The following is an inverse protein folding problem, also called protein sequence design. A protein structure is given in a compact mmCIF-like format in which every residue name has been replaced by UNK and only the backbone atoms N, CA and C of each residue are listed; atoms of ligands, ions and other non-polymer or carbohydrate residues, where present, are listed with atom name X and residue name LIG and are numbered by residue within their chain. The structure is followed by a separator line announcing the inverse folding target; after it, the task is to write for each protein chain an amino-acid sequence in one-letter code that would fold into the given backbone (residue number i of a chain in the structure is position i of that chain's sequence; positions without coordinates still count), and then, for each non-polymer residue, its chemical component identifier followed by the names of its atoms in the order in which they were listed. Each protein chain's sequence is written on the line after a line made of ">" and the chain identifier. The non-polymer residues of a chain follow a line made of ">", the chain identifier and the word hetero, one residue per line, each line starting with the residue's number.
data_IF_597493049650
#
_entry.id   IF_597493049650
#
_cell.length_a   1.000
_cell.length_b   1.000
_cell.length_c   1.000
_cell.angle_alpha   90.00
_cell.angle_beta   90.00
_cell.angle_gamma   90.00
#
_symmetry.space_group_name_H-M   'P 1'
#
loop_
_entity.id
_entity.type
_entity.pdbx_description
1 polymer ?
#
# COMPACT_ATOMS: atom_id res chain seq x y z
N UNK A 1 2.67 31.35 1.93
CA UNK A 1 3.32 30.15 1.19
C UNK A 1 1.94 29.19 0.35
N UNK A 2 1.07 28.67 0.91
CA UNK A 2 0.24 27.78 0.29
C UNK A 2 -0.66 28.44 -1.48
N UNK A 3 -0.53 29.94 -1.64
CA UNK A 3 -0.90 30.53 -2.72
C UNK A 3 0.29 30.67 -3.83
N UNK A 4 1.28 30.49 -3.60
CA UNK A 4 2.54 30.50 -4.13
C UNK A 4 2.98 29.29 -4.70
N UNK A 5 2.91 27.90 -3.74
CA UNK A 5 2.89 26.63 -4.21
C UNK A 5 1.67 26.47 -5.26
N UNK A 6 0.61 26.78 -5.12
CA UNK A 6 -0.82 26.66 -5.77
C UNK A 6 -0.74 27.39 -7.38
N UNK A 7 -0.14 28.56 -6.85
CA UNK A 7 -1.13 29.27 -8.45
C UNK A 7 0.28 29.38 -9.17
N UNK A 8 1.46 29.68 -8.83
CA UNK A 8 3.33 29.73 -9.08
C UNK A 8 3.97 28.67 -9.64
N UNK A 9 3.93 27.76 -8.71
CA UNK A 9 4.39 26.13 -8.83
C UNK A 9 3.14 24.98 -9.28
N UNK A 10 2.24 25.75 -9.55
CA UNK A 10 1.54 24.50 -9.72
C UNK A 10 0.91 23.43 -8.73
N UNK A 11 1.57 23.19 -7.94
CA UNK A 11 1.50 21.97 -6.75
C UNK A 11 0.20 21.86 -6.11
N UNK A 12 -0.16 20.57 -6.09
CA UNK A 12 -1.66 20.49 -5.17
C UNK A 12 -1.28 20.97 -3.71
N UNK A 13 -1.74 21.18 -2.72
CA UNK A 13 -1.09 21.76 -1.85
C UNK A 13 -2.78 21.04 -0.37
N UNK A 14 -1.72 20.44 0.37
CA UNK A 14 -2.28 19.81 1.74
C UNK A 14 -2.06 20.26 2.62
N UNK A 15 -2.91 21.44 3.54
CA UNK A 15 -2.59 21.82 4.45
C UNK A 15 -2.42 20.46 5.62
N UNK A 16 -2.25 19.99 6.70
CA UNK A 16 -1.88 19.06 7.80
C UNK A 16 -1.60 20.16 8.47
N UNK A 17 -2.34 19.82 10.10
CA UNK A 17 -1.91 19.65 11.40
C UNK A 17 -0.30 19.20 11.33
N UNK A 18 0.33 20.02 12.71
CA UNK A 18 1.83 19.29 13.29
C UNK A 18 1.56 18.48 13.92
N UNK A 19 1.76 16.75 13.27
CA UNK A 19 1.30 15.07 13.66
C UNK A 19 2.50 14.27 13.35
N UNK A 20 2.39 13.61 14.28
CA UNK A 20 3.55 12.40 13.45
C UNK A 20 3.18 11.84 12.43
N UNK A 21 4.65 12.16 11.23
CA UNK A 21 4.28 11.83 9.99
C UNK A 21 3.02 12.71 9.27
N UNK A 22 2.66 13.44 9.63
CA UNK A 22 1.56 14.12 8.89
C UNK A 22 0.50 13.23 8.43
N UNK A 23 -0.31 13.47 7.09
CA UNK A 23 -1.00 12.41 7.30
C UNK A 23 -0.83 11.45 5.64
N UNK A 24 0.18 12.19 4.67
CA UNK A 24 0.47 10.95 3.84
C UNK A 24 1.36 9.89 4.64
N UNK A 25 2.63 10.48 4.95
CA UNK A 25 3.15 9.28 5.26
C UNK A 25 2.36 8.32 6.16
N UNK A 26 1.10 8.88 7.30
CA UNK A 26 0.74 7.99 8.01
C UNK A 26 0.23 7.04 7.34
N UNK A 27 -0.25 7.30 6.14
CA UNK A 27 -1.30 6.35 5.38
C UNK A 27 -0.22 5.57 4.00
N UNK A 28 0.84 6.09 3.85
CA UNK A 28 1.71 4.96 3.00
C UNK A 28 2.27 4.48 3.39
N UNK A 29 3.12 4.66 5.04
CA UNK A 29 3.62 4.18 5.72
C UNK A 29 3.69 2.74 6.11
N UNK A 30 2.14 3.14 7.16
CA UNK A 30 1.19 1.83 7.09
C UNK A 30 1.27 0.55 6.19
N UNK A 31 0.41 0.95 5.29
CA UNK A 31 0.34 -0.15 4.23
C UNK A 31 1.77 -0.52 3.83
N UNK A 32 2.95 0.45 3.77
CA UNK A 32 3.81 -0.51 3.26
C UNK A 32 4.34 -1.71 4.21
N UNK A 33 4.25 -1.28 5.64
CA UNK A 33 4.79 -1.90 6.78
C UNK A 33 4.58 -3.07 6.60
N UNK A 34 2.88 -3.19 6.65
CA UNK A 34 2.32 -4.03 6.36
C UNK A 34 1.96 -5.14 6.00
N UNK A 35 2.46 -4.78 4.51
CA UNK A 35 3.02 -5.50 3.38
C UNK A 35 4.55 -6.05 3.60
N UNK A 36 5.23 -5.46 4.49
CA UNK A 36 6.25 -6.20 5.23
C UNK A 36 5.99 -7.61 5.74
N UNK A 37 5.03 -6.85 6.84
CA UNK A 37 4.72 -8.37 7.68
C UNK A 37 3.99 -9.50 7.18
N UNK A 38 2.88 -9.00 5.99
CA UNK A 38 2.61 -10.10 5.03
C UNK A 38 3.84 -10.71 4.51
N UNK A 39 4.56 -10.37 4.04
CA UNK A 39 5.44 -10.86 3.69
C UNK A 39 6.74 -11.79 4.62
N UNK A 40 6.83 -11.39 5.98
CA UNK A 40 6.92 -12.10 6.52
C UNK A 40 6.41 -13.52 7.10
N UNK A 41 4.73 -13.21 7.08
CA UNK A 41 3.48 -14.27 7.00
C UNK A 41 3.57 -15.38 6.06
N UNK A 42 3.47 -14.71 5.00
CA UNK A 42 3.97 -15.71 3.67
C UNK A 42 5.24 -16.49 2.59
N UNK A 43 6.22 -16.17 4.00
CA UNK A 43 7.63 -16.47 3.36
C UNK A 43 7.88 -18.06 2.60
N UNK A 44 7.19 -19.03 3.18
CA UNK A 44 6.94 -20.07 2.77
C UNK A 44 5.91 -19.70 1.23
N UNK A 45 5.36 -19.35 0.73
CA UNK A 45 4.95 -18.70 -0.22
C UNK A 45 5.83 -18.21 -1.41
N UNK A 46 7.46 -17.60 -0.67
CA UNK A 46 7.78 -16.80 -1.08
C UNK A 46 7.81 -15.12 -0.72
N UNK A 47 7.31 -14.78 0.13
CA UNK A 47 7.41 -13.67 0.83
C UNK A 47 7.58 -12.23 -0.16
N UNK A 48 8.42 -11.67 0.08
CA UNK A 48 8.65 -10.50 -0.30
C UNK A 48 8.25 -9.58 -1.75
N UNK A 49 8.74 -10.63 -2.73
CA UNK A 49 8.17 -10.72 -4.33
C UNK A 49 6.69 -11.56 -4.49
N UNK A 50 6.56 -12.07 -3.50
CA UNK A 50 5.36 -13.10 -3.81
C UNK A 50 3.88 -12.00 -3.23
N UNK A 51 4.66 -11.15 -2.60
CA UNK A 51 3.36 -10.21 -1.66
C UNK A 51 3.19 -8.93 -2.58
N UNK A 52 4.86 -8.24 -3.26
CA UNK A 52 4.45 -7.03 -4.13
C UNK A 52 4.23 -7.60 -5.56
N UNK A 53 3.90 -9.15 -5.71
CA UNK A 53 3.43 -9.43 -7.12
C UNK A 53 1.34 -9.25 -7.01
N UNK A 54 1.17 -10.11 -5.56
CA UNK A 54 -0.08 -9.72 -5.07
C UNK A 54 -0.61 -7.98 -5.49
N UNK A 55 -0.14 -7.31 -5.18
CA UNK A 55 -0.13 -5.48 -4.99
C UNK A 55 0.56 -5.04 -6.17
N UNK A 56 0.35 -6.00 -7.24
CA UNK A 56 0.57 -5.54 -8.26
C UNK A 56 0.19 -3.81 -9.01
N UNK A 57 0.12 -3.62 -10.20
CA UNK A 57 -0.16 -1.90 -10.83
C UNK A 57 -2.17 -2.06 -10.76
N UNK A 58 -2.37 -3.20 -11.16
CA UNK A 58 -4.25 -3.68 -10.93
C UNK A 58 -4.80 -3.48 -9.41
N UNK A 59 -3.62 -3.02 -8.96
CA UNK A 59 -4.28 -2.86 -7.37
C UNK A 59 -4.29 -1.35 -7.14
N UNK A 60 -4.07 -0.80 -7.42
CA UNK A 60 -4.08 0.83 -7.73
C UNK A 60 -2.31 1.04 -7.64
N UNK A 61 -1.34 0.65 -7.41
CA UNK A 61 -0.09 1.34 -6.52
C UNK A 61 0.55 1.49 -8.24
N UNK A 62 1.46 2.68 -7.99
CA UNK A 62 2.51 3.01 -8.86
C UNK A 62 3.72 2.34 -9.52
N UNK A 63 4.10 1.80 -8.15
CA UNK A 63 5.02 0.66 -7.57
C UNK A 63 4.81 -0.19 -6.32
N UNK A 64 5.22 -1.26 -6.56
CA UNK A 64 4.71 -2.36 -5.63
C UNK A 64 5.25 -1.74 -4.08
N UNK A 65 4.47 -2.31 -2.97
CA UNK A 65 4.60 -1.76 -1.93
C UNK A 65 6.25 -1.55 -1.10
N UNK A 66 6.60 -3.33 -1.47
CA UNK A 66 8.12 -3.46 -0.80
C UNK A 66 8.89 -2.89 -1.78
N UNK A 67 8.88 -2.70 -3.13
CA UNK A 67 9.64 -2.62 -3.79
C UNK A 67 9.81 -0.56 -3.57
N UNK A 68 8.33 0.00 -2.94
CA UNK A 68 8.90 1.63 -2.86
C UNK A 68 9.90 1.47 -1.55
N UNK A 69 9.08 0.99 -0.69
CA UNK A 69 10.30 0.73 0.45
C UNK A 69 11.98 0.46 0.39
N UNK A 70 12.05 -0.47 -0.50
CA UNK A 70 13.63 -0.67 -1.04
C UNK A 70 13.80 0.29 -1.61
N UNK A 71 13.04 1.03 -2.55
CA UNK A 71 13.68 2.49 -3.50
C UNK A 71 13.74 3.80 -2.30
N UNK A 72 13.24 3.79 -1.36
CA UNK A 72 13.44 4.70 -0.45
C UNK A 72 14.67 4.92 0.52
N UNK A 73 14.40 3.49 1.05
CA UNK A 73 15.36 3.46 1.97
C UNK A 73 15.02 2.64 3.14
N UNK A 74 15.52 1.55 3.53
CA UNK A 74 14.63 0.64 4.82
C UNK A 74 15.04 1.50 6.17
N UNK A 75 16.04 2.05 5.95
CA UNK A 75 16.62 2.86 7.30
C UNK A 75 15.94 3.57 7.54
N UNK A 76 15.29 5.07 6.74
CA UNK A 76 14.51 5.80 6.38
C UNK A 76 12.73 5.44 6.65
N UNK A 77 12.65 4.22 6.12
CA UNK A 77 11.43 3.50 6.36
C UNK A 77 11.40 3.38 8.14
N UNK A 78 12.04 2.82 8.46
CA UNK A 78 11.91 1.95 10.04
C UNK A 78 11.91 3.40 10.67
N UNK A 79 12.62 4.25 10.39
CA UNK A 79 12.73 5.72 11.48
C UNK A 79 11.53 6.62 11.59
N UNK A 80 10.64 6.24 9.77
CA UNK A 80 9.42 6.79 9.84
C UNK A 80 8.19 6.42 10.96
N UNK A 81 8.36 4.65 10.73
CA UNK A 81 7.54 3.56 11.55
C UNK A 81 7.50 3.81 12.95
N UNK A 82 8.92 4.04 13.36
CA UNK A 82 8.93 3.83 14.95
C UNK A 82 8.50 5.23 15.08
N UNK A 83 9.17 6.76 14.48
CA UNK A 83 8.26 7.63 15.01
C UNK A 83 6.90 7.83 15.04
N UNK A 84 5.96 7.06 14.26
CA UNK A 84 4.85 7.13 14.17
C UNK A 84 3.98 5.75 15.46
N UNK A 85 4.92 5.41 15.75
CA UNK A 85 4.90 4.41 16.82
C UNK A 85 4.99 4.42 18.17
N UNK A 86 5.93 5.45 18.41
CA UNK A 86 6.12 6.36 19.81
C UNK A 86 5.37 7.48 20.05
N UNK A 87 4.89 7.70 18.77
CA UNK A 87 4.00 9.73 19.14
C UNK A 87 2.86 9.17 18.67
N UNK A 88 2.44 8.32 18.53
CA UNK A 88 0.73 8.22 18.09
C UNK A 88 0.37 6.99 19.22
N UNK A 89 -1.32 7.48 19.45
CA UNK A 89 -2.25 6.28 19.69
C UNK A 89 -3.13 5.65 18.82
N UNK A 90 -2.51 5.17 17.64
CA UNK A 90 -3.21 4.54 16.12
C UNK A 90 -4.08 3.77 16.80
N UNK A 91 -5.18 3.06 16.35
CA UNK A 91 -5.57 1.51 16.76
C UNK A 91 -4.83 0.62 15.97
N UNK A 92 -3.95 1.33 14.81
CA UNK A 92 -3.05 0.30 13.54
C UNK A 92 -1.60 0.34 14.10
N UNK A 93 -1.82 0.57 15.64
CA UNK A 93 -0.17 0.39 16.28
C UNK A 93 0.66 -0.61 16.25
N UNK A 94 0.08 -1.81 16.00
CA UNK A 94 0.91 -2.84 15.60
C UNK A 94 1.13 -2.89 13.85
N UNK A 95 0.20 -2.35 13.40
CA UNK A 95 1.42 -2.04 11.88
C UNK A 95 2.46 -1.46 12.08
N UNK A 96 2.89 -0.38 12.53
CA UNK A 96 3.73 0.24 12.61
C UNK A 96 4.96 -0.51 13.36
N UNK A 97 5.29 -1.90 13.65
CA UNK A 97 6.29 -2.44 13.53
C UNK A 97 7.33 -2.79 12.78
N UNK A 98 8.20 -2.49 12.35
CA UNK A 98 9.19 -3.27 10.99
C UNK A 98 8.99 -4.70 11.66
N UNK A 99 9.37 -5.88 10.47
CA UNK A 99 9.30 -7.23 10.89
C UNK A 99 10.71 -7.44 10.91
N UNK A 100 10.78 -8.66 12.08
CA UNK A 100 12.80 -8.99 12.58
C UNK A 100 13.55 -8.67 11.10
N UNK A 101 13.14 -9.01 9.89
CA UNK A 101 13.94 -9.28 8.36
C UNK A 101 14.34 -7.99 7.81
N UNK A 102 13.78 -6.87 8.00
CA UNK A 102 13.83 -5.90 8.23
C UNK A 102 14.80 -5.03 8.83
N UNK A 103 14.37 -5.22 10.30
CA UNK A 103 15.77 -4.62 10.92
C UNK A 103 16.84 -5.17 10.99
N UNK A 104 17.31 -6.24 11.02
CA UNK A 104 18.33 -6.97 10.19
C UNK A 104 18.71 -6.73 9.00
N UNK A 105 18.42 -6.17 8.02
CA UNK A 105 18.80 -5.74 6.48
C UNK A 105 19.44 -4.26 6.80
N UNK A 106 18.99 -3.36 7.72
CA UNK A 106 18.95 -2.04 8.39
C UNK A 106 20.37 -2.20 9.42
N UNK A 107 20.27 -3.13 9.99
CA UNK A 107 21.57 -3.52 10.82
C UNK A 107 22.76 -3.96 9.95
N UNK A 108 22.88 -4.48 9.33
CA UNK A 108 23.47 -5.06 7.91
C UNK A 108 23.74 -3.65 7.17
N UNK A 109 23.55 -2.35 7.02
CA UNK A 109 23.76 -1.19 5.92
C UNK A 109 23.28 -1.80 4.74
N UNK A 110 22.40 -2.72 4.81
CA UNK A 110 21.58 -3.92 3.46
C UNK A 110 20.45 -2.67 3.57
N UNK A 111 20.32 -1.38 3.27
CA UNK A 111 18.84 -0.46 3.29
C UNK A 111 18.39 -0.21 1.75
N UNK A 112 18.76 -0.91 0.62
CA UNK A 112 17.75 -0.75 -0.24
C UNK A 112 18.94 -0.13 -1.24
N UNK A 113 18.29 0.29 -2.54
CA UNK A 113 18.72 0.53 -3.91
C UNK A 113 20.06 1.26 -3.87
N UNK A 114 19.92 2.49 -2.93
CA UNK A 114 20.89 3.15 -2.72
C UNK A 114 22.12 2.51 -2.10
N UNK A 115 22.07 1.59 -1.34
CA UNK A 115 23.25 1.32 -0.57
C UNK A 115 24.04 -0.48 -0.82
N UNK A 116 22.75 -0.46 -2.51
CA UNK A 116 23.78 -1.74 -3.33
C UNK A 116 22.94 -2.82 -3.55
N UNK A 117 21.96 -2.98 -2.64
CA UNK A 117 20.86 -4.10 -1.87
C UNK A 117 19.64 -3.90 -0.29
N UNK A 118 18.96 -4.53 -0.84
CA UNK A 118 18.10 -4.22 0.53
C UNK A 118 17.30 -5.22 -0.04
N UNK A 119 15.78 -5.42 0.56
CA UNK A 119 15.25 -6.78 0.06
C UNK A 119 15.02 -6.91 -1.28
N UNK A 120 15.34 -5.97 -2.08
CA UNK A 120 15.79 -6.43 -3.77
C UNK A 120 17.09 -5.79 -3.42
N UNK A 121 18.00 -6.66 -4.51
CA UNK A 121 19.29 -6.49 -5.16
C UNK A 121 18.88 -6.52 -6.49
N UNK A 122 19.75 -5.76 -7.51
CA UNK A 122 20.39 -6.23 -8.80
C UNK A 122 21.60 -5.97 -9.07
N UNK A 123 22.33 -6.69 -9.97
CA UNK A 123 23.58 -7.50 -9.88
C UNK A 123 23.74 -7.26 -11.72
N UNK A 124 24.68 -6.55 -11.85
CA UNK A 124 25.04 -6.55 -13.50
C UNK A 124 26.08 -8.26 -13.48
N UNK A 125 25.63 -8.75 -14.69
CA UNK A 125 26.84 -9.86 -15.19
C UNK A 125 27.99 -9.65 -16.06
N UNK A 126 28.99 -10.12 -16.05
CA UNK A 126 29.37 -9.87 -16.81
C UNK A 126 29.46 -9.96 -18.79
N UNK A 127 28.49 -10.55 -18.69
CA UNK A 127 27.64 -9.96 -19.67
C UNK A 127 27.11 -9.36 -20.24
N UNK A 128 26.89 -8.25 -18.95
CA UNK A 128 25.99 -7.23 -19.49
C UNK A 128 24.46 -7.31 -19.26
N UNK A 129 23.92 -8.51 -18.49
CA UNK A 129 22.97 -9.03 -18.63
C UNK A 129 22.76 -8.18 -17.05
N UNK A 130 21.42 -8.05 -16.66
CA UNK A 130 20.74 -7.81 -15.24
C UNK A 130 20.07 -8.79 -14.74
N UNK A 131 20.56 -9.06 -13.14
CA UNK A 131 20.07 -10.15 -12.67
C UNK A 131 19.01 -9.77 -11.55
N UNK A 132 17.81 -9.76 -11.19
CA UNK A 132 17.08 -9.11 -10.21
C UNK A 132 16.95 -10.00 -9.43
N UNK A 133 17.20 -10.04 -7.73
CA UNK A 133 17.63 -10.65 -6.67
C UNK A 133 16.45 -10.30 -5.99
N UNK A 134 15.84 -10.88 -5.04
CA UNK A 134 14.93 -10.47 -3.91
C UNK A 134 15.65 -11.66 -2.69
N UNK A 135 15.76 -10.99 -1.11
CA UNK A 135 15.63 -11.35 -0.20
C UNK A 135 15.17 -12.57 0.29
N UNK A 136 15.74 -13.61 0.88
CA UNK A 136 14.55 -15.04 1.05
C UNK A 136 14.60 -14.90 2.22
N UNK A 137 13.45 -14.67 3.15
CA UNK A 137 13.18 -14.46 5.13
C UNK A 137 13.88 -15.72 5.18
N UNK A 138 13.46 -16.60 4.59
CA UNK A 138 13.72 -17.86 5.27
C UNK A 138 14.70 -18.78 5.23
N UNK A 139 15.97 -18.18 3.98
CA UNK A 139 16.89 -18.78 3.98
C UNK A 139 18.21 -17.48 4.33
N UNK A 140 17.71 -16.43 4.40
CA UNK A 140 18.29 -15.44 5.00
C UNK A 140 19.62 -15.07 3.80
N UNK A 141 19.19 -15.55 2.26
CA UNK A 141 20.20 -15.51 1.44
C UNK A 141 19.54 -14.84 0.11
N UNK A 142 19.94 -14.58 -0.99
CA UNK A 142 19.59 -13.33 -2.27
C UNK A 142 19.14 -14.68 -3.59
N UNK A 143 17.82 -14.34 -3.30
CA UNK A 143 17.56 -15.45 -5.12
C UNK A 143 16.92 -14.85 -5.76
N UNK A 144 16.82 -15.81 -6.70
CA UNK A 144 16.02 -14.87 -8.23
C UNK A 144 14.91 -14.57 -8.24
N UNK A 145 14.38 -13.36 -8.48
CA UNK A 145 12.87 -12.83 -8.15
C UNK A 145 12.08 -13.71 -8.89
N UNK A 146 10.77 -14.37 -8.43
CA UNK A 146 10.04 -15.10 -9.20
C UNK A 146 8.88 -14.44 -10.17
N UNK A 147 8.64 -14.89 -10.67
CA UNK A 147 7.20 -14.16 -11.61
C UNK A 147 5.94 -14.91 -11.15
N UNK A 148 5.24 -14.48 -10.05
CA UNK A 148 4.28 -14.70 -9.83
C UNK A 148 3.01 -14.47 -10.98
N UNK A 149 2.21 -15.40 -10.95
CA UNK A 149 0.93 -15.46 -11.64
C UNK A 149 -0.32 -16.30 -11.34
N UNK A 150 -1.52 -15.27 -10.97
CA UNK A 150 -2.56 -15.32 -10.10
C UNK A 150 -4.10 -15.19 -11.15
N UNK A 151 -4.62 -16.45 -10.91
CA UNK A 151 -5.84 -16.16 -11.73
C UNK A 151 -6.35 -15.27 -11.76
N UNK A 152 -6.85 -14.63 -10.29
CA UNK A 152 -7.49 -13.88 -9.99
C UNK A 152 -7.00 -12.27 -10.64
N UNK A 153 -5.81 -12.00 -10.45
CA UNK A 153 -4.86 -10.93 -11.42
C UNK A 153 -5.08 -11.01 -12.84
N UNK A 154 -4.91 -12.30 -13.63
CA UNK A 154 -5.21 -12.16 -14.40
C UNK A 154 -6.62 -11.87 -15.39
N UNK A 155 -7.59 -12.48 -14.46
CA UNK A 155 -8.80 -12.23 -15.01
C UNK A 155 -8.96 -10.60 -14.60
N UNK A 156 -8.79 -9.92 -13.32
CA UNK A 156 -8.57 -8.45 -13.40
C UNK A 156 -8.19 -7.65 -14.33
N UNK A 157 -6.69 -8.04 -14.99
CA UNK A 157 -5.94 -7.27 -15.79
C UNK A 157 -6.91 -7.64 -17.22
N UNK A 158 -7.69 -8.64 -17.45
CA UNK A 158 -8.04 -8.60 -19.22
C UNK A 158 -9.36 -7.89 -18.54
N UNK A 159 -10.14 -7.68 -17.50
CA UNK A 159 -11.29 -6.51 -17.63
C UNK A 159 -10.97 -5.25 -17.69
N UNK A 160 -9.83 -5.01 -16.74
CA UNK A 160 -9.45 -3.55 -16.99
C UNK A 160 -8.62 -3.29 -18.40
N UNK A 161 -8.25 -3.89 -19.18
CA UNK A 161 -7.88 -3.63 -20.72
C UNK A 161 -9.08 -3.71 -21.33
N UNK A 162 -10.26 -4.25 -21.09
CA UNK A 162 -11.54 -4.19 -22.12
C UNK A 162 -11.85 -2.67 -21.22
N UNK A 163 -11.74 -1.78 -20.56
CA UNK A 163 -12.10 -0.78 -19.18
C UNK A 163 -13.54 -1.23 -18.65
N UNK A 164 -13.68 -2.65 -18.67
CA UNK A 164 -14.69 -3.36 -17.57
C UNK A 164 -13.44 -2.71 -16.08
N UNK A 165 -13.87 -1.63 -15.50
CA UNK A 165 -13.19 -2.07 -14.00
C UNK A 165 -14.41 -2.52 -12.79
N UNK A 166 -15.64 -2.71 -13.27
CA UNK A 166 -16.42 -3.37 -12.43
C UNK A 166 -16.01 -5.06 -12.85
N UNK A 167 -16.41 -5.31 -13.27
CA UNK A 167 -15.60 -7.22 -13.91
C UNK A 167 -14.35 -7.30 -12.86
N UNK A 168 -13.64 -6.30 -13.06
CA UNK A 168 -12.40 -6.40 -12.31
C UNK A 168 -12.22 -6.17 -10.41
N UNK A 169 -13.03 -5.23 -10.49
CA UNK A 169 -13.21 -5.59 -8.80
C UNK A 169 -14.45 -6.86 -8.16
N UNK A 170 -15.27 -6.90 -9.70
CA UNK A 170 -16.30 -8.12 -8.69
C UNK A 170 -15.29 -9.62 -8.93
N UNK A 171 -14.37 -9.38 -9.91
CA UNK A 171 -13.54 -11.01 -9.70
C UNK A 171 -12.35 -10.82 -8.32
N UNK A 172 -12.17 -9.53 -8.05
CA UNK A 172 -11.13 -9.84 -6.67
C UNK A 172 -12.15 -10.24 -5.76
N UNK A 173 -13.26 -9.24 -5.35
CA UNK A 173 -14.49 -9.61 -4.38
C UNK A 173 -14.70 -11.37 -4.44
N UNK A 174 -15.18 -11.82 -5.28
CA UNK A 174 -15.57 -12.89 -5.44
C UNK A 174 -14.53 -14.90 -5.62
N UNK A 175 -13.64 -13.85 -5.40
CA UNK A 175 -12.34 -15.00 -5.67
C UNK A 175 -11.91 -15.33 -4.45
N UNK A 176 -11.76 -16.77 -4.14
CA UNK A 176 -11.59 -17.76 -2.65
C UNK A 176 -10.17 -17.64 -2.84
N UNK A 177 -9.22 -17.55 -4.00
CA UNK A 177 -7.58 -17.59 -3.76
C UNK A 177 -7.40 -17.10 -2.43
N UNK A 178 -6.24 -17.37 -1.85
CA UNK A 178 -5.52 -17.00 -0.95
C UNK A 178 -4.66 -15.35 -1.54
N UNK A 179 -4.65 -15.12 -2.54
CA UNK A 179 -3.98 -13.79 -2.85
C UNK A 179 -4.80 -13.14 -3.17
N UNK A 180 -6.29 -13.34 -3.87
CA UNK A 180 -7.17 -12.32 -3.81
C UNK A 180 -7.87 -11.80 -2.71
N UNK A 181 -8.03 -12.50 -1.43
CA UNK A 181 -8.10 -12.25 -0.21
C UNK A 181 -7.26 -11.22 0.45
N UNK A 182 -5.97 -11.71 0.36
CA UNK A 182 -4.65 -11.22 0.76
C UNK A 182 -4.70 -9.32 0.03
N UNK A 183 -4.95 -9.53 -1.16
CA UNK A 183 -5.29 -8.62 -2.23
C UNK A 183 -6.38 -7.45 -1.27
N UNK A 184 -8.06 -7.89 -1.68
CA UNK A 184 -8.50 -7.44 -1.41
C UNK A 184 -8.29 -6.83 0.66
N UNK A 185 -8.13 -7.69 1.33
CA UNK A 185 -8.14 -6.91 2.57
C UNK A 185 -6.95 -5.65 3.03
N UNK A 186 -6.23 -6.09 2.32
CA UNK A 186 -5.06 -4.95 2.12
C UNK A 186 -5.70 -3.73 1.21
N UNK A 187 -6.50 -3.80 0.36
CA UNK A 187 -7.13 -2.38 -0.09
C UNK A 187 -8.18 -2.09 1.20
N UNK A 188 -8.92 -3.03 1.12
CA UNK A 188 -9.96 -2.39 1.99
C UNK A 188 -9.36 -1.72 3.51
N UNK A 189 -8.39 -2.21 3.98
CA UNK A 189 -7.41 -1.42 5.57
C UNK A 189 -6.98 -0.27 4.98
N UNK A 190 -6.88 -0.37 3.43
CA UNK A 190 -5.86 0.99 2.83
C UNK A 190 -6.95 1.95 3.11
N UNK A 191 -8.32 1.90 2.76
CA UNK A 191 -9.42 2.79 2.66
C UNK A 191 -9.26 3.42 3.82
N UNK A 192 -9.98 2.36 4.92
CA UNK A 192 -10.07 2.50 5.87
C UNK A 192 -9.41 3.04 7.14
N UNK A 193 -7.78 2.81 7.17
CA UNK A 193 -6.84 3.50 7.42
C UNK A 193 -6.83 4.67 7.54
N UNK A 194 -7.03 4.91 5.64
CA UNK A 194 -6.73 6.59 5.29
C UNK A 194 -8.17 7.67 5.72
N UNK A 195 -9.25 7.11 6.39
CA UNK A 195 -10.33 7.36 6.66
C UNK A 195 -9.69 8.15 7.99
N UNK A 196 -9.46 6.81 8.84
CA UNK A 196 -9.02 7.01 10.48
C UNK A 196 -8.02 8.27 10.26
N UNK A 197 -6.63 7.86 9.42
CA UNK A 197 -5.80 8.90 9.83
C UNK A 197 -6.33 10.67 9.57
N UNK A 198 -7.20 10.55 8.63
CA UNK A 198 -7.50 11.66 7.98
C UNK A 198 -8.29 12.02 9.48
N UNK A 199 -9.29 11.66 10.19
CA UNK A 199 -9.60 12.25 11.62
C UNK A 199 -8.89 12.23 12.42
N UNK A 200 -7.85 11.54 12.69
CA UNK A 200 -6.89 11.61 13.64
C UNK A 200 -5.68 12.64 13.49
N UNK A 201 -5.51 13.21 12.78
CA UNK A 201 -4.95 14.41 11.87
C UNK A 201 -5.51 15.48 11.74
N UNK A 202 -7.04 15.60 11.97
CA UNK A 202 -7.61 16.64 11.63
C UNK A 202 -7.60 17.40 10.45
N UNK A 203 -7.38 16.28 9.36
CA UNK A 203 -7.21 16.36 7.52
C UNK A 203 -8.90 15.87 7.01
N UNK A 204 -9.67 16.84 5.96
CA UNK A 204 -10.87 16.18 5.31
C UNK A 204 -10.45 15.03 4.73
N UNK A 205 -11.12 14.12 4.47
CA UNK A 205 -10.59 13.03 4.02
C UNK A 205 -10.44 13.22 2.23
N UNK A 206 -10.40 14.55 1.88
CA UNK A 206 -10.13 14.29 0.53
C UNK A 206 -8.74 15.03 0.04
N UNK A 207 -8.14 15.41 1.82
CA UNK A 207 -6.49 15.49 1.57
C UNK A 207 -5.51 14.45 1.56
N UNK A 208 -6.86 12.97 2.08
CA UNK A 208 -6.05 11.68 2.18
C UNK A 208 -5.62 11.33 0.64
N UNK A 209 -6.74 12.14 -0.38
CA UNK A 209 -7.24 11.44 -1.41
C UNK A 209 -5.63 12.50 -2.35
N UNK A 210 -5.93 13.53 -2.22
CA UNK A 210 -4.25 14.19 -2.87
C UNK A 210 -3.37 13.95 -2.49
N UNK A 211 -3.28 13.44 -0.89
CA UNK A 211 -1.79 13.19 -0.64
C UNK A 211 -1.07 12.20 -1.24
N UNK A 212 -2.17 10.94 -1.55
CA UNK A 212 -1.97 9.99 -2.37
C UNK A 212 -1.78 9.90 -3.88
N UNK A 213 -2.70 10.55 -4.02
CA UNK A 213 -2.73 10.91 -5.83
C UNK A 213 -1.27 11.52 -6.35
N UNK A 214 -0.91 12.14 -5.47
CA UNK A 214 0.04 13.66 -5.49
C UNK A 214 1.85 13.19 -5.62
N UNK A 215 1.57 12.76 -3.95
CA UNK A 215 2.67 11.98 -3.16
C UNK A 215 3.43 11.35 -3.74
N UNK A 216 2.40 9.62 -3.31
CA UNK A 216 2.63 8.11 -3.42
C UNK A 216 2.26 7.97 -4.96
N UNK A 217 0.97 8.66 -5.90
CA UNK A 217 1.33 8.37 -6.94
C UNK A 217 0.32 6.98 -6.81
N UNK A 218 -0.67 6.97 -5.91
CA UNK A 218 -1.40 5.80 -5.50
C UNK A 218 -2.72 5.85 -5.97
N UNK A 219 -3.74 4.94 -6.14
CA UNK A 219 -5.23 5.11 -6.34
C UNK A 219 -5.57 5.70 -5.06
N UNK A 220 -6.07 7.08 -5.02
CA UNK A 220 -6.54 7.62 -3.85
C UNK A 220 -8.15 6.84 -3.05
N UNK A 221 -7.53 7.03 -1.50
CA UNK A 221 -8.69 5.76 -0.90
C UNK A 221 -9.80 6.62 -1.00
N UNK A 222 -10.84 7.26 -1.21
CA UNK A 222 -12.08 7.84 -2.11
C UNK A 222 -12.21 7.28 -2.89
N UNK A 223 -11.50 6.96 -3.93
CA UNK A 223 -11.56 6.68 -5.70
C UNK A 223 -11.78 5.21 -5.64
N UNK A 224 -10.43 5.03 -4.37
CA UNK A 224 -10.35 3.47 -4.32
C UNK A 224 -12.10 2.96 -3.60
N UNK A 225 -12.45 3.50 -2.62
CA UNK A 225 -13.93 3.34 -2.28
C UNK A 225 -14.82 3.05 -3.33
N UNK A 226 -15.03 4.07 -4.17
CA UNK A 226 -15.95 4.11 -5.31
C UNK A 226 -16.01 3.08 -5.90
N UNK A 227 -14.59 2.76 -6.46
CA UNK A 227 -14.48 1.23 -6.93
C UNK A 227 -15.06 0.00 -6.35
N UNK A 228 -14.55 -0.01 -5.18
CA UNK A 228 -15.52 -1.13 -4.68
C UNK A 228 -17.08 -1.11 -4.45
N UNK A 229 -17.26 0.39 -4.21
CA UNK A 229 -19.19 0.41 -3.87
C UNK A 229 -20.05 0.04 -5.18
N UNK A 230 -19.35 0.59 -6.34
CA UNK A 230 -19.52 0.43 -7.25
C UNK A 230 -20.09 -1.62 -7.92
N UNK A 231 -19.39 -2.08 -7.02
CA UNK A 231 -20.06 -3.46 -7.25
C UNK A 231 -20.37 -4.51 -5.76
N UNK A 232 -20.41 -3.72 -4.96
CA UNK A 232 -20.58 -5.07 -3.65
C UNK A 232 -21.19 -3.39 -2.39
N UNK A 233 -21.57 -4.05 -1.53
CA UNK A 233 -21.77 -2.99 -0.01
C UNK A 233 -20.60 -2.96 0.88
N UNK A 234 -20.09 -2.15 0.84
CA UNK A 234 -18.73 -1.98 0.90
C UNK A 234 -18.62 -2.36 2.45
N UNK A 235 -19.63 -1.75 3.14
CA UNK A 235 -19.49 -1.80 5.15
C UNK A 235 -19.81 -3.57 5.12
N UNK A 236 -20.69 -4.33 4.24
CA UNK A 236 -20.60 -5.64 3.75
C UNK A 236 -19.76 -6.24 4.16
N UNK A 237 -19.07 -6.44 2.94
CA UNK A 237 -17.65 -6.89 2.73
C UNK A 237 -16.68 -6.41 3.66
N UNK A 238 -16.37 -4.84 4.07
CA UNK A 238 -15.20 -5.16 5.47
C UNK A 238 -15.38 -6.15 6.80
N UNK A 239 -17.30 -5.99 6.90
CA UNK A 239 -17.10 -7.19 8.51
C UNK A 239 -17.02 -8.67 8.10
N UNK A 240 -17.24 -8.61 6.42
CA UNK A 240 -16.60 -10.57 6.06
C UNK A 240 -15.32 -10.19 5.90
N UNK A 241 -14.70 -9.23 5.63
CA UNK A 241 -13.41 -9.67 5.09
C UNK A 241 -12.19 -8.84 6.27
N UNK A 242 -12.43 -8.20 7.37
CA UNK A 242 -11.99 -7.33 8.36
C UNK A 242 -12.09 -8.35 9.46
N UNK A 243 -10.98 -7.99 10.59
CA UNK A 243 -11.42 -8.31 12.24
C UNK A 243 -11.95 -7.52 12.77
N UNK A 244 -12.89 -8.14 13.79
CA UNK A 244 -13.65 -7.54 14.71
C UNK A 244 -13.20 -6.55 15.27
N UNK A 245 -11.95 -6.20 15.99
CA UNK A 245 -11.20 -4.60 16.00
C UNK A 245 -11.55 -3.12 15.41
N UNK A 246 -11.26 -3.82 13.67
CA UNK A 246 -11.26 -2.78 12.87
C UNK A 246 -12.87 -2.27 12.38
N UNK A 247 -13.81 -3.39 12.40
CA UNK A 247 -15.32 -3.17 12.30
C UNK A 247 -15.59 -2.53 13.56
N UNK A 248 -15.02 -2.51 14.54
CA UNK A 248 -15.15 -1.60 16.10
C UNK A 248 -14.84 -0.30 15.44
N UNK A 249 -13.42 -0.26 15.10
CA UNK A 249 -13.34 1.17 14.78
C UNK A 249 -13.75 1.68 13.46
N UNK A 250 -14.66 1.03 12.12
CA UNK A 250 -15.28 1.60 11.38
C UNK A 250 -16.38 2.47 12.40
N UNK A 251 -17.03 1.84 12.83
CA UNK A 251 -18.28 2.29 14.05
C UNK A 251 -18.11 3.14 14.87
N UNK A 252 -17.40 2.97 15.89
CA UNK A 252 -17.08 3.70 16.78
C UNK A 252 -16.61 5.51 16.44
N UNK A 253 -15.71 5.81 15.13
CA UNK A 253 -15.10 6.54 14.22
C UNK A 253 -16.24 7.18 13.68
N UNK A 254 -16.95 6.46 13.00
CA UNK A 254 -18.07 6.64 11.76
C UNK A 254 -17.25 7.12 10.53
N UNK A 255 -16.08 6.28 10.01
CA UNK A 255 -15.38 6.02 8.64
C UNK A 255 -16.07 6.69 7.85
N UNK A 256 -16.90 5.67 7.84
CA UNK A 256 -17.27 5.64 5.73
C UNK A 256 -18.82 5.98 5.97
N UNK A 257 -19.40 7.16 6.88
CA UNK A 257 -20.58 7.87 6.69
C UNK A 257 -20.52 9.36 6.12
N UNK A 258 -21.65 9.70 4.85
CA UNK A 258 -21.00 10.84 4.56
C UNK A 258 -19.90 11.19 3.48
N UNK A 259 -19.12 10.09 3.01
CA UNK A 259 -17.75 10.12 1.95
C UNK A 259 -17.90 10.75 0.86
N UNK A 260 -17.98 11.96 0.56
CA UNK A 260 -17.97 12.73 -0.53
C UNK A 260 -16.97 12.20 -2.15
N UNK A 261 -17.55 12.35 -2.95
CA UNK A 261 -17.02 11.67 -4.29
C UNK A 261 -15.49 11.93 -4.90
N UNK A 262 -14.68 11.15 -4.84
CA UNK A 262 -13.33 11.51 -5.06
C UNK A 262 -13.61 12.80 -6.42
N UNK A 263 -12.56 13.17 -5.96
CA UNK A 263 -12.13 14.50 -7.41
C UNK A 263 -11.12 13.86 -8.42
N UNK A 264 -10.65 12.54 -7.94
CA UNK A 264 -9.90 11.95 -8.72
C UNK A 264 -10.81 10.50 -9.54
N UNK A 265 -10.41 10.42 -10.68
CA UNK A 265 -10.92 9.42 -11.12
C UNK A 265 -9.82 8.12 -11.18
N UNK A 266 -10.43 6.90 -10.67
CA UNK A 266 -9.28 5.67 -9.98
C UNK A 266 -9.14 4.67 -11.30
N UNK A 267 -9.56 4.84 -12.20
CA UNK A 267 -9.50 4.24 -13.50
C UNK A 267 -7.93 4.95 -14.26
N UNK A 268 -7.75 5.92 -13.99
CA UNK A 268 -6.07 6.11 -14.49
C UNK A 268 -5.01 5.54 -12.83
N UNK A 269 -5.12 5.18 -12.14
CA UNK A 269 -3.98 4.68 -11.12
C UNK A 269 -4.44 3.13 -11.61
N UNK A 270 -5.37 2.28 -11.64
CA UNK A 270 -5.34 1.39 -11.37
C UNK A 270 -4.96 0.64 -13.32
N UNK A 271 -3.54 -0.22 -13.09
CA UNK A 271 -3.13 -0.53 -14.33
C UNK A 271 -3.19 -1.96 -14.99
N UNK A 272 -4.18 -2.46 -16.02
CA UNK A 272 -3.70 -3.27 -16.18
C UNK A 272 -2.47 -4.25 -16.77
N UNK A 273 -1.37 -3.56 -16.55
CA UNK A 273 0.32 -3.86 -16.16
C UNK A 273 0.63 -4.73 -15.41
#
# INVERSE_FOLDING_TARGET
>A
MKKYAADVLRRTVVETPDTAAFLGNRIGFQFINEAMQQAEKYCENGGIDYIDSILGGYSGRSMAPIVTANFVGLDVHKAIVDNIYENTNDYARSTFVCPDYINKLVDEGKTGRKAGGGVYKTVKNDDGTKQHLVYDIKSDEYRNQSRYTFDFALSMKNSLKLGDYAGAFKTLIESDSQEAKICCEMLLKYIVYSMNASKETGCPYSSADDVMATGFRWCPPIAMYEAFSAVCDFNKLCKERLTSDINEIIIKNNLLENVEKSKYDYRRFILAK
#
